data_IF_134075457307
#
_entry.id   IF_134075457307
#
_cell.length_a   1.000
_cell.length_b   1.000
_cell.length_c   1.000
_cell.angle_alpha   90.00
_cell.angle_beta   90.00
_cell.angle_gamma   90.00
#
_symmetry.space_group_name_H-M   'P 1'
#
loop_
_entity.id
_entity.type
_entity.pdbx_description
1 polymer ?
#
# COMPACT_ATOMS: atom_id res chain seq x y z
N UNK A 1 1.07 -20.02 2.94
CA UNK A 1 0.46 -18.69 3.22
C UNK A 1 0.66 -17.40 3.20
N UNK A 2 1.99 -17.12 3.01
CA UNK A 2 3.35 -16.12 3.55
C UNK A 2 4.51 -15.98 2.48
N UNK A 3 4.15 -15.54 1.34
CA UNK A 3 4.86 -15.79 0.34
C UNK A 3 4.31 -14.38 -0.34
N UNK A 4 3.27 -14.13 0.09
CA UNK A 4 2.28 -12.61 -0.57
C UNK A 4 2.45 -11.58 0.04
N UNK A 5 2.58 -11.23 1.15
CA UNK A 5 2.68 -10.47 2.04
C UNK A 5 3.85 -9.51 1.69
N UNK A 6 3.62 -8.29 0.72
CA UNK A 6 5.06 -7.57 0.52
C UNK A 6 5.25 -6.61 1.78
N UNK A 7 4.57 -6.42 2.94
CA UNK A 7 4.76 -5.71 3.52
C UNK A 7 6.06 -5.82 4.67
N UNK A 8 6.24 -7.38 4.73
CA UNK A 8 7.38 -8.00 5.94
C UNK A 8 8.93 -7.20 5.19
N UNK A 9 9.78 -7.28 6.25
CA UNK A 9 11.13 -7.54 5.64
C UNK A 9 11.44 -8.86 5.99
N UNK A 10 12.86 -8.78 5.32
CA UNK A 10 13.71 -10.09 5.08
C UNK A 10 14.21 -10.87 6.28
N UNK A 11 14.70 -10.06 7.95
CA UNK A 11 14.60 -9.98 9.22
C UNK A 11 13.59 -10.89 10.09
N UNK A 12 12.20 -10.53 9.58
CA UNK A 12 10.98 -11.03 10.00
C UNK A 12 10.99 -12.30 9.60
N UNK A 13 10.54 -12.59 8.17
CA UNK A 13 10.43 -13.67 6.82
C UNK A 13 11.78 -14.46 8.20
N UNK A 14 12.79 -14.35 8.28
CA UNK A 14 13.98 -15.29 8.68
C UNK A 14 13.18 -16.08 10.34
N UNK A 15 13.05 -14.63 11.26
CA UNK A 15 12.33 -15.39 12.45
C UNK A 15 11.07 -16.16 12.28
N UNK A 16 10.64 -15.82 11.23
CA UNK A 16 9.75 -16.92 10.99
C UNK A 16 9.69 -18.39 10.58
N UNK A 17 10.77 -18.37 9.65
CA UNK A 17 11.69 -19.34 9.54
C UNK A 17 11.94 -20.34 10.49
N UNK A 18 12.67 -19.64 11.17
CA UNK A 18 13.29 -20.17 12.64
C UNK A 18 12.51 -21.32 13.59
N UNK A 19 11.28 -19.41 13.79
CA UNK A 19 10.16 -20.49 14.97
C UNK A 19 9.64 -21.82 14.33
N UNK A 20 9.60 -21.99 13.07
CA UNK A 20 8.64 -23.03 12.12
C UNK A 20 9.80 -24.28 12.28
N UNK A 21 11.02 -24.23 11.74
CA UNK A 21 11.62 -24.79 11.19
C UNK A 21 12.88 -25.28 12.30
N UNK A 22 12.49 -24.63 13.43
CA UNK A 22 14.05 -24.83 14.55
C UNK A 22 15.30 -24.64 14.02
N UNK A 23 15.49 -23.92 12.74
CA UNK A 23 16.57 -23.79 12.14
C UNK A 23 17.43 -22.23 12.33
N UNK A 24 18.21 -21.71 12.79
CA UNK A 24 18.45 -20.64 12.96
C UNK A 24 19.01 -20.05 11.22
N UNK A 25 18.54 -19.25 10.67
CA UNK A 25 18.31 -18.56 9.31
C UNK A 25 19.10 -17.18 9.10
N UNK A 26 20.00 -16.42 8.55
CA UNK A 26 20.35 -15.18 8.68
C UNK A 26 19.14 -14.37 7.25
N UNK A 27 19.12 -13.13 7.88
CA UNK A 27 18.20 -12.43 7.01
C UNK A 27 18.54 -12.37 5.86
N UNK A 28 19.93 -12.23 5.17
CA UNK A 28 20.79 -12.21 4.10
C UNK A 28 20.72 -13.14 3.42
N UNK A 29 20.63 -14.48 3.84
CA UNK A 29 19.98 -15.69 3.46
C UNK A 29 18.76 -15.88 3.00
N UNK A 30 17.86 -15.02 3.44
CA UNK A 30 16.55 -15.12 3.39
C UNK A 30 15.89 -14.00 1.87
N UNK A 31 16.74 -12.94 2.27
CA UNK A 31 17.05 -11.51 1.13
C UNK A 31 17.33 -12.30 -0.42
N UNK A 32 18.15 -13.22 -0.06
CA UNK A 32 18.88 -14.02 -1.37
C UNK A 32 17.93 -15.00 -2.00
N UNK A 33 17.37 -15.35 -1.23
CA UNK A 33 16.39 -16.88 -1.61
C UNK A 33 15.37 -16.00 -1.88
N UNK A 34 14.45 -15.14 -1.30
CA UNK A 34 13.11 -14.11 -1.73
C UNK A 34 13.79 -13.06 -3.34
N UNK A 35 15.24 -12.55 -3.09
CA UNK A 35 15.35 -12.51 -5.07
C UNK A 35 15.38 -13.69 -6.02
N UNK A 36 15.70 -14.77 -5.22
CA UNK A 36 15.89 -15.91 -6.77
C UNK A 36 14.42 -16.14 -6.88
N UNK A 37 13.49 -16.05 -6.19
CA UNK A 37 12.03 -16.06 -6.45
C UNK A 37 11.09 -14.98 -7.00
N UNK A 38 12.16 -14.55 -7.30
CA UNK A 38 11.82 -12.95 -8.15
C UNK A 38 10.94 -11.68 -7.10
N UNK A 39 11.12 -12.22 -6.05
CA UNK A 39 10.74 -10.33 -4.95
C UNK A 39 11.78 -10.10 -4.84
N UNK A 40 11.45 -8.57 -4.85
CA UNK A 40 12.19 -7.52 -4.92
C UNK A 40 11.76 -6.69 -3.72
N UNK A 41 12.98 -5.86 -2.75
CA UNK A 41 12.27 -5.08 -1.77
C UNK A 41 11.45 -3.91 -2.97
N UNK A 42 10.91 -3.18 -2.27
CA UNK A 42 9.70 -1.87 -2.44
C UNK A 42 10.12 -1.16 -1.12
N UNK A 43 9.69 0.29 -2.09
CA UNK A 43 9.72 1.42 -0.60
C UNK A 43 8.03 1.43 -1.00
N UNK A 44 7.35 1.19 0.39
CA UNK A 44 5.81 1.84 0.53
C UNK A 44 4.95 2.83 -0.31
N UNK A 45 4.42 2.71 -0.89
CA UNK A 45 3.59 4.31 -1.14
C UNK A 45 3.61 4.93 -0.35
N UNK A 46 3.63 6.32 0.29
CA UNK A 46 3.38 7.06 1.62
C UNK A 46 1.92 7.45 1.45
N UNK A 47 0.95 6.08 1.22
CA UNK A 47 -1.05 6.32 1.38
C UNK A 47 -1.38 7.18 2.50
N UNK A 48 -2.44 7.62 2.44
CA UNK A 48 -3.00 7.70 3.97
C UNK A 48 -3.88 6.66 4.39
N UNK A 49 -3.47 6.18 5.18
CA UNK A 49 -4.30 4.89 5.87
C UNK A 49 -5.53 4.92 5.89
N UNK A 50 -6.14 4.56 4.74
CA UNK A 50 -7.84 4.61 4.97
C UNK A 50 -7.92 3.47 5.73
N UNK A 51 -9.41 3.71 6.89
CA UNK A 51 -9.63 3.21 7.74
C UNK A 51 -10.80 2.53 7.06
N UNK A 52 -11.16 1.21 7.50
CA UNK A 52 -12.02 0.28 6.79
C UNK A 52 -13.75 0.66 6.59
N UNK A 53 -13.83 1.68 7.09
CA UNK A 53 -15.28 2.57 7.05
C UNK A 53 -14.83 3.20 5.82
N UNK A 54 -13.87 4.09 5.27
CA UNK A 54 -13.06 4.88 4.13
C UNK A 54 -13.54 4.01 3.28
N UNK A 55 -12.43 2.60 2.91
CA UNK A 55 -12.89 1.90 2.38
C UNK A 55 -14.29 1.34 2.00
N UNK A 56 -15.01 1.24 2.61
CA UNK A 56 -16.29 0.74 2.74
C UNK A 56 -17.58 1.99 1.35
N UNK A 57 -17.37 3.20 2.34
CA UNK A 57 -17.94 3.97 2.28
C UNK A 57 -17.58 4.99 0.24
N UNK A 58 -15.95 4.79 0.59
CA UNK A 58 -15.62 5.24 -1.02
C UNK A 58 -15.94 4.11 -1.94
N UNK A 59 -16.31 2.31 -1.90
CA UNK A 59 -16.49 1.75 -2.37
C UNK A 59 -17.66 1.73 -2.84
N UNK A 60 -18.71 1.94 -2.00
CA UNK A 60 -20.48 2.25 -2.43
C UNK A 60 -20.74 3.30 -3.78
N UNK A 61 -19.73 4.27 -2.82
CA UNK A 61 -19.63 5.21 -3.60
C UNK A 61 -19.55 5.27 -5.21
N UNK A 62 -18.94 4.89 -5.39
CA UNK A 62 -17.94 4.42 -6.55
C UNK A 62 -19.42 3.10 -6.99
N UNK A 63 -19.49 2.32 -6.71
CA UNK A 63 -20.68 1.46 -7.08
C UNK A 63 -22.27 1.97 -7.37
N UNK A 64 -22.36 2.92 -6.55
CA UNK A 64 -23.27 3.30 -7.04
C UNK A 64 -23.78 4.02 -8.45
N UNK A 65 -22.44 4.57 -8.86
CA UNK A 65 -22.44 5.73 -9.67
C UNK A 65 -21.78 4.88 -11.11
N UNK A 66 -21.39 3.99 -10.78
CA UNK A 66 -20.21 2.83 -11.52
C UNK A 66 -21.04 2.94 -13.23
N UNK A 67 -22.23 3.21 -13.29
CA UNK A 67 -22.92 3.64 -14.97
C UNK A 67 -22.96 4.84 -15.05
N UNK A 68 -23.31 5.66 -14.33
CA UNK A 68 -23.23 7.46 -14.57
C UNK A 68 -22.35 7.56 -16.30
N UNK A 69 -23.52 8.19 -16.91
CA UNK A 69 -22.50 8.58 -18.05
C UNK A 69 -22.71 10.19 -18.55
N UNK A 70 -23.83 10.31 -18.38
CA UNK A 70 -24.54 11.92 -19.14
C UNK A 70 -24.54 12.71 -17.42
N UNK A 71 -25.26 11.97 -16.57
CA UNK A 71 -24.88 12.19 -14.98
C UNK A 71 -23.66 12.96 -14.65
N UNK A 72 -21.97 12.89 -15.26
CA UNK A 72 -21.56 13.65 -14.94
C UNK A 72 -21.26 14.68 -15.52
N UNK A 73 -21.83 15.44 -16.84
CA UNK A 73 -21.92 16.92 -17.42
C UNK A 73 -22.64 17.87 -16.25
N UNK A 74 -23.62 17.13 -15.60
CA UNK A 74 -24.19 18.17 -14.04
C UNK A 74 -23.13 18.32 -13.24
N UNK A 75 -22.15 17.62 -13.09
CA UNK A 75 -21.37 17.63 -11.82
C UNK A 75 -20.34 18.64 -11.88
N UNK A 76 -20.00 19.62 -11.19
CA UNK A 76 -18.59 20.67 -11.00
C UNK A 76 -18.15 19.79 -9.70
N UNK A 77 -16.75 19.39 -10.09
CA UNK A 77 -15.79 19.33 -9.00
C UNK A 77 -15.41 20.59 -8.61
N UNK A 78 -15.03 20.78 -7.02
CA UNK A 78 -14.01 21.79 -6.51
C UNK A 78 -13.39 21.25 -5.49
N UNK A 79 -11.85 21.94 -5.49
CA UNK A 79 -10.93 21.60 -4.39
C UNK A 79 -10.13 22.85 -3.92
N UNK A 80 -9.26 22.78 -2.36
CA UNK A 80 -8.52 23.56 -2.23
C UNK A 80 -7.53 22.98 -2.28
N UNK A 81 -6.26 23.76 -3.43
CA UNK A 81 -5.28 23.53 -3.59
C UNK A 81 -3.93 24.87 -2.55
N UNK A 82 -3.29 23.93 -2.37
CA UNK A 82 -2.15 25.03 -1.13
C UNK A 82 -0.98 25.20 -2.04
N UNK A 83 -0.71 26.42 -2.50
CA UNK A 83 0.47 26.78 -3.73
C UNK A 83 1.43 27.23 -2.35
N UNK A 84 2.72 26.38 -2.03
CA UNK A 84 3.74 26.92 -1.46
C UNK A 84 4.87 27.38 -2.35
N UNK A 85 5.03 28.33 -1.65
CA UNK A 85 6.09 29.62 -2.78
C UNK A 85 7.99 29.39 -2.49
N UNK A 86 7.72 28.51 -1.33
CA UNK A 86 9.26 28.01 -0.94
C UNK A 86 9.64 26.82 -0.79
N UNK A 87 8.94 26.25 0.14
CA UNK A 87 9.55 24.58 0.08
C UNK A 87 8.10 23.63 0.42
N UNK A 88 8.18 22.31 -0.06
CA UNK A 88 6.95 21.46 0.25
C UNK A 88 7.20 20.75 1.19
N UNK A 89 5.75 21.24 1.98
CA UNK A 89 4.85 20.93 3.35
C UNK A 89 5.49 19.20 3.73
N UNK A 90 5.58 18.46 2.25
CA UNK A 90 5.55 16.92 2.89
C UNK A 90 4.30 16.24 3.22
N UNK A 91 3.09 16.94 3.08
CA UNK A 91 1.82 16.29 3.33
C UNK A 91 1.44 15.23 1.60
N UNK A 92 0.71 14.08 2.44
CA UNK A 92 -0.28 13.47 1.70
C UNK A 92 -1.23 13.93 1.57
N UNK A 93 -2.14 13.89 0.50
CA UNK A 93 -3.32 14.23 0.57
C UNK A 93 -4.21 12.80 -0.37
N UNK A 94 -5.50 13.14 0.33
CA UNK A 94 -6.25 11.21 -0.66
C UNK A 94 -7.07 12.02 -1.39
#
# INVERSE_FOLDING_TARGET
>A
MAVTDRSVTSRIVAQQIEFVMHHSVSARTMRRRLQQSGLSARRPLLDLPLTQNHILLRRQWCDERRMWTVEWNEVVFTDESRICLQHHHGRIRV
#
